data_IF_368576813911
#
_entry.id   IF_368576813911
#
_cell.length_a   1.000
_cell.length_b   1.000
_cell.length_c   1.000
_cell.angle_alpha   90.00
_cell.angle_beta   90.00
_cell.angle_gamma   90.00
#
_symmetry.space_group_name_H-M   'P 1'
#
loop_
_entity.id
_entity.type
_entity.pdbx_description
1 polymer ?
#
# COMPACT_ATOMS: atom_id res chain seq x y z
N UNK A 1 -20.35 3.21 4.46
CA UNK A 1 -20.03 3.97 5.42
C UNK A 1 -18.84 3.84 5.93
N UNK A 2 -18.00 4.69 6.59
CA UNK A 2 -16.62 4.96 7.27
C UNK A 2 -16.29 4.98 8.64
N UNK A 3 -16.63 4.40 9.58
CA UNK A 3 -17.13 5.04 11.18
C UNK A 3 -15.96 5.99 11.87
N UNK A 4 -14.89 5.72 11.02
CA UNK A 4 -13.44 5.86 11.39
C UNK A 4 -12.69 7.47 11.42
N UNK A 5 -12.61 8.67 12.23
CA UNK A 5 -12.17 9.69 11.76
C UNK A 5 -10.46 9.36 11.70
N UNK A 6 -10.00 8.39 10.59
CA UNK A 6 -8.65 8.68 10.32
C UNK A 6 -8.42 9.39 9.58
N UNK A 7 -7.61 10.44 9.95
CA UNK A 7 -7.10 11.44 8.66
C UNK A 7 -6.54 10.73 7.36
N UNK A 8 -6.68 11.34 6.44
CA UNK A 8 -5.50 11.01 5.02
C UNK A 8 -3.88 11.12 4.89
N UNK A 9 -3.37 10.13 4.80
CA UNK A 9 -1.42 10.70 4.79
C UNK A 9 -1.34 10.50 3.51
N UNK A 10 -0.66 11.17 2.56
CA UNK A 10 0.24 10.51 1.62
C UNK A 10 1.74 10.12 2.14
N UNK A 11 2.63 9.67 1.99
CA UNK A 11 4.16 8.59 1.85
C UNK A 11 4.28 8.13 0.61
N UNK A 12 5.75 8.85 0.35
CA UNK A 12 6.41 8.37 -0.57
C UNK A 12 7.48 6.97 -0.41
N UNK A 13 7.18 6.10 -1.03
CA UNK A 13 7.90 4.87 -0.83
C UNK A 13 8.34 3.98 -1.72
N UNK A 14 9.63 3.17 -2.03
CA UNK A 14 10.02 2.75 -3.03
C UNK A 14 8.84 1.46 -3.43
N UNK A 15 9.03 0.84 -4.75
CA UNK A 15 8.56 0.02 -5.34
C UNK A 15 8.60 -1.25 -4.34
N UNK A 16 9.82 -1.73 -4.08
CA UNK A 16 9.83 -2.89 -3.45
C UNK A 16 9.13 -3.16 -2.19
N UNK A 17 9.40 -1.94 -1.26
CA UNK A 17 8.76 -1.65 -0.13
C UNK A 17 7.23 -2.05 -0.17
N UNK A 18 6.81 -1.08 -1.01
CA UNK A 18 5.25 -0.87 -1.75
C UNK A 18 5.05 -2.47 -1.86
N UNK A 19 5.52 -3.13 -2.89
CA UNK A 19 4.99 -4.68 -3.13
C UNK A 19 4.87 -5.52 -1.94
N UNK A 20 5.88 -5.11 -0.97
CA UNK A 20 5.98 -5.82 0.35
C UNK A 20 4.56 -5.96 0.85
N UNK A 21 4.43 -4.44 0.78
CA UNK A 21 2.58 -4.05 1.98
C UNK A 21 1.54 -4.23 0.77
N UNK A 22 1.71 -4.39 -0.30
CA UNK A 22 0.75 -5.03 -1.15
C UNK A 22 0.67 -6.25 -0.91
N UNK A 23 1.55 -7.34 -0.77
CA UNK A 23 1.75 -8.32 -0.24
C UNK A 23 1.06 -8.96 1.33
N UNK A 24 1.03 -8.10 2.06
CA UNK A 24 0.22 -8.07 3.16
C UNK A 24 -0.98 -7.90 3.37
N UNK A 25 -1.39 -6.66 2.30
CA UNK A 25 -2.59 -6.42 1.69
C UNK A 25 -3.44 -7.38 1.06
N UNK A 26 -3.17 -8.59 0.40
CA UNK A 26 -2.94 -9.01 -0.58
C UNK A 26 -3.45 -10.32 0.43
N UNK A 27 -3.55 -10.85 2.05
CA UNK A 27 -3.36 -11.84 2.62
C UNK A 27 -5.18 -11.71 3.20
N UNK A 28 -5.86 -13.05 2.89
CA UNK A 28 -6.91 -13.13 3.11
C UNK A 28 -7.55 -13.41 4.86
N UNK A 29 -6.39 -13.43 5.43
CA UNK A 29 -6.46 -13.55 7.10
C UNK A 29 -7.00 -12.23 7.64
N UNK A 30 -6.63 -11.15 7.42
CA UNK A 30 -7.93 -9.78 7.81
C UNK A 30 -8.33 -9.55 6.24
N UNK A 31 -8.88 -9.87 5.42
CA UNK A 31 -9.99 -9.01 4.45
C UNK A 31 -8.34 -8.67 3.70
N UNK A 32 -8.55 -8.45 2.35
CA UNK A 32 -8.08 -7.80 1.01
C UNK A 32 -8.05 -6.15 1.23
N UNK A 33 -6.87 -5.51 1.66
CA UNK A 33 -7.00 -3.82 1.35
C UNK A 33 -7.55 -3.59 -0.44
N UNK A 34 -8.44 -3.08 -0.38
CA UNK A 34 -9.01 -2.11 -1.75
C UNK A 34 -7.46 -1.20 -2.27
N UNK A 35 -7.35 -1.03 -3.53
CA UNK A 35 -6.75 0.45 -3.77
C UNK A 35 -7.37 0.59 -5.06
N UNK A 36 -6.72 1.81 -5.50
CA UNK A 36 -7.49 2.91 -6.01
C UNK A 36 -7.90 2.70 -7.79
N UNK A 37 -8.63 2.73 -8.89
CA UNK A 37 -8.74 2.42 -10.31
C UNK A 37 -7.62 2.40 -10.73
N UNK A 38 -6.24 3.05 -10.53
CA UNK A 38 -5.37 3.89 -11.37
C UNK A 38 -4.25 2.44 -11.07
N UNK A 39 -4.45 1.65 -10.02
CA UNK A 39 -3.28 0.22 -9.26
C UNK A 39 -4.56 -0.97 -9.85
N UNK A 40 -3.25 -1.83 -10.54
CA UNK A 40 -3.88 -3.54 -10.71
C UNK A 40 -2.44 -4.36 -10.87
N UNK A 41 -3.11 -5.07 -9.37
CA UNK A 41 -1.79 -6.19 -9.14
C UNK A 41 -2.31 -7.73 -9.07
N UNK A 42 -1.44 -8.74 -9.08
CA UNK A 42 -1.68 -10.22 -9.42
C UNK A 42 -1.15 -10.54 -8.39
N UNK A 43 -1.85 -11.47 -7.71
CA UNK A 43 -1.40 -12.20 -6.53
C UNK A 43 -1.49 -13.48 -6.24
N UNK A 44 -0.73 -14.10 -5.75
CA UNK A 44 -0.92 -15.91 -5.87
C UNK A 44 -0.52 -16.25 -3.70
N UNK A 45 -1.82 -16.66 -3.51
CA UNK A 45 -1.72 -17.29 -1.79
C UNK A 45 -0.98 -17.80 -1.56
N UNK A 46 -0.38 -18.98 -2.84
CA UNK A 46 0.78 -20.01 -2.54
C UNK A 46 1.94 -19.48 -2.13
N UNK A 47 1.88 -18.49 -2.26
CA UNK A 47 3.57 -17.82 -1.96
C UNK A 47 3.97 -17.39 -0.93
N UNK A 48 5.32 -16.92 -0.48
CA UNK A 48 5.26 -16.95 1.06
C UNK A 48 4.41 -15.11 1.13
N UNK A 49 4.14 -14.64 2.51
CA UNK A 49 3.88 -13.57 2.46
C UNK A 49 4.68 -12.12 1.77
N UNK A 50 5.61 -12.32 2.01
CA UNK A 50 6.51 -10.78 1.14
C UNK A 50 6.64 -10.74 -0.23
N UNK A 51 6.26 -12.30 -0.84
CA UNK A 51 6.36 -12.55 -2.51
C UNK A 51 5.18 -12.92 -2.91
N UNK A 52 4.02 -12.14 -2.81
CA UNK A 52 2.78 -12.95 -2.85
C UNK A 52 2.34 -12.17 -4.32
N UNK A 53 2.62 -10.98 -4.35
CA UNK A 53 2.72 -9.82 -5.59
C UNK A 53 3.60 -10.07 -6.60
N UNK A 54 3.01 -10.67 -7.79
CA UNK A 54 3.18 -11.25 -9.10
C UNK A 54 4.25 -10.23 -9.86
N UNK A 55 2.48 -9.38 -10.49
CA UNK A 55 2.70 -8.41 -10.92
C UNK A 55 1.88 -7.13 -10.17
N UNK A 56 2.91 -5.53 -10.47
CA UNK A 56 1.82 -4.39 -9.95
C UNK A 56 2.36 -3.73 -10.74
N UNK A 57 1.04 -2.91 -11.22
CA UNK A 57 1.15 -1.61 -12.65
C UNK A 57 0.33 -0.58 -11.27
N UNK A 58 1.12 0.72 -11.93
CA UNK A 58 0.25 2.09 -11.13
C UNK A 58 0.90 2.32 -12.90
N UNK A 59 -1.05 3.66 -12.73
CA UNK A 59 -1.11 4.01 -14.18
C UNK A 59 -0.89 3.12 -15.44
N UNK A 60 -0.63 1.41 -15.60
CA UNK A 60 0.12 1.04 -16.38
C UNK A 60 1.64 0.93 -16.96
N UNK A 61 1.60 1.18 -16.08
CA UNK A 61 3.42 1.31 -15.47
C UNK A 61 3.67 0.30 -14.56
N UNK A 62 4.63 -0.84 -15.02
CA UNK A 62 5.18 -1.79 -13.59
C UNK A 62 5.84 -1.05 -12.92
N UNK A 63 5.23 -1.33 -11.34
CA UNK A 63 6.41 -0.82 -10.41
C UNK A 63 7.62 -1.21 -10.03
N UNK A 64 8.39 -0.72 -10.53
CA UNK A 64 9.89 -1.23 -10.12
C UNK A 64 10.50 -1.10 -9.07
N UNK A 65 11.50 -1.86 -8.12
CA UNK A 65 11.87 -1.83 -7.09
C UNK A 65 12.30 -0.60 -7.01
N UNK A 66 13.40 -0.33 -7.34
CA UNK A 66 14.33 1.57 -7.27
C UNK A 66 13.28 2.18 -7.33
N UNK A 67 12.04 2.62 -8.16
CA UNK A 67 11.08 3.28 -7.92
C UNK A 67 10.33 3.98 -6.57
N UNK A 68 10.39 5.24 -6.69
CA UNK A 68 9.54 5.56 -5.70
C UNK A 68 8.08 6.44 -6.02
N UNK A 69 7.08 5.98 -5.55
CA UNK A 69 5.93 6.25 -5.81
C UNK A 69 5.13 6.87 -4.73
N UNK A 70 4.01 7.87 -4.63
CA UNK A 70 3.65 8.92 -3.77
C UNK A 70 2.15 7.66 -3.70
N UNK A 71 1.90 7.32 -2.67
CA UNK A 71 0.49 6.49 -1.90
C UNK A 71 -0.46 8.02 -1.24
N UNK A 72 -1.54 7.48 -1.03
CA UNK A 72 -2.48 8.59 -0.15
C UNK A 72 -3.12 6.52 0.42
N UNK A 73 -3.62 7.36 1.29
CA UNK A 73 -3.48 6.28 2.52
C UNK A 73 -4.63 6.43 4.17
N UNK A 74 -5.25 5.64 4.99
CA UNK A 74 -5.34 6.28 5.95
C UNK A 74 -4.22 6.85 7.16
N UNK A 75 -4.64 7.33 7.99
CA UNK A 75 -3.36 7.83 8.93
C UNK A 75 -3.37 6.31 10.17
N UNK A 76 -4.47 5.55 10.02
CA UNK A 76 -4.29 4.42 10.37
C UNK A 76 -2.91 3.42 10.09
N UNK A 77 -3.13 3.10 8.77
CA UNK A 77 -2.05 2.40 8.05
C UNK A 77 -0.63 3.19 8.10
N UNK A 78 -1.02 4.73 7.83
CA UNK A 78 0.64 5.40 7.65
C UNK A 78 1.12 5.18 8.79
N UNK A 79 0.47 5.21 9.92
CA UNK A 79 1.18 5.24 10.84
C UNK A 79 1.79 3.66 11.53
N UNK A 80 2.04 3.08 10.54
CA UNK A 80 1.92 1.46 10.43
C UNK A 80 1.00 0.61 11.60
N UNK A 81 0.13 1.11 11.72
CA UNK A 81 -0.73 -0.27 12.22
C UNK A 81 -1.31 -1.48 10.97
N UNK A 82 -2.10 -2.29 11.97
CA UNK A 82 -2.40 -3.18 11.31
C UNK A 82 -1.65 -4.44 10.61
N UNK A 83 -0.38 -4.46 10.74
CA UNK A 83 0.78 -5.22 10.00
C UNK A 83 1.50 -4.40 9.00
N UNK A 84 1.12 -3.18 8.34
CA UNK A 84 2.02 -2.15 7.26
C UNK A 84 2.83 -1.59 8.15
N UNK A 85 3.90 -1.34 7.35
CA UNK A 85 5.39 -0.51 7.58
C UNK A 85 5.65 0.26 6.51
N UNK A 86 4.75 1.66 6.56
CA UNK A 86 5.05 2.84 5.96
C UNK A 86 5.70 3.88 6.46
N UNK A 87 6.09 3.17 7.60
CA UNK A 87 6.99 4.42 8.91
C UNK A 87 8.66 4.26 8.14
N UNK A 88 8.64 3.54 6.86
CA UNK A 88 10.47 3.81 6.25
C UNK A 88 10.02 4.48 5.20
N UNK A 89 9.01 5.30 5.14
CA UNK A 89 8.12 6.06 3.47
C UNK A 89 9.28 6.92 3.84
N UNK A 90 9.17 8.17 2.71
CA UNK A 90 9.95 9.20 2.78
C UNK A 90 8.44 10.53 2.66
N UNK A 91 9.14 11.97 2.78
CA UNK A 91 7.76 12.58 2.68
C UNK A 91 6.57 12.60 2.65
N UNK A 92 6.53 12.12 4.04
CA UNK A 92 4.92 11.44 4.72
C UNK A 92 4.46 12.67 5.36
N UNK A 93 3.01 13.21 4.55
CA UNK A 93 2.49 14.33 5.13
C UNK A 93 1.10 14.04 5.17
N UNK A 94 0.56 15.04 6.24
CA UNK A 94 -1.08 14.89 6.35
C UNK A 94 -1.59 15.56 5.64
N UNK A 95 -2.79 15.24 5.27
CA UNK A 95 -3.61 16.11 4.09
C UNK A 95 -5.06 16.20 4.79
N UNK A 96 -5.01 17.54 5.30
CA UNK A 96 -5.92 18.04 6.30
C UNK A 96 -7.52 18.18 4.82
N UNK A 97 -8.50 18.27 5.56
CA UNK A 97 -9.76 19.09 4.68
C UNK A 97 -10.00 18.16 3.55
N UNK A 98 -10.25 16.36 3.62
CA UNK A 98 -10.75 15.48 2.95
C UNK A 98 -12.08 14.86 3.73
#
# INVERSE_FOLDING_TARGET
>A
MYPFTNDVMSVEISGNALKAMMSHAADPKNGMQHVSKTAKFKHYNTKPLVQRIVKFDIKGKQVADSTFSTVALDSFIGKGRGGFDFTKGKNVKGIKGL
#
